data_IF_000825368903
#
_entry.id   IF_000825368903
#
_cell.length_a   1.000
_cell.length_b   1.000
_cell.length_c   1.000
_cell.angle_alpha   90.00
_cell.angle_beta   90.00
_cell.angle_gamma   90.00
#
_symmetry.space_group_name_H-M   'P 1'
#
loop_
_entity.id
_entity.type
_entity.pdbx_description
1 polymer ?
#
# COMPACT_ATOMS: atom_id res chain seq x y z
N UNK A 1 -19.82 32.25 -22.92
CA UNK A 1 -19.63 31.44 -21.38
C UNK A 1 -18.32 31.29 -21.23
N UNK A 2 -17.46 32.32 -20.70
CA UNK A 2 -15.77 32.23 -20.14
C UNK A 2 -15.99 31.63 -18.54
N UNK A 3 -14.97 30.66 -18.43
CA UNK A 3 -15.06 29.36 -17.77
C UNK A 3 -13.82 30.22 -16.91
N UNK A 4 -12.80 30.69 -17.26
CA UNK A 4 -11.51 31.33 -16.91
C UNK A 4 -11.71 32.19 -15.70
N UNK A 5 -13.18 33.16 -15.64
CA UNK A 5 -13.26 33.95 -14.74
C UNK A 5 -13.49 33.29 -13.41
N UNK A 6 -14.10 32.63 -13.48
CA UNK A 6 -14.34 31.57 -12.42
C UNK A 6 -13.38 30.42 -11.85
N UNK A 7 -12.86 30.11 -12.78
CA UNK A 7 -11.67 29.30 -12.69
C UNK A 7 -10.59 29.59 -11.69
N UNK A 8 -10.00 30.91 -12.34
CA UNK A 8 -9.03 31.38 -11.95
C UNK A 8 -8.93 32.17 -10.65
N UNK A 9 -10.05 32.29 -9.34
CA UNK A 9 -9.93 32.33 -7.98
C UNK A 9 -9.50 31.21 -7.46
N UNK A 10 -10.11 29.88 -8.20
CA UNK A 10 -10.25 28.52 -7.53
C UNK A 10 -9.08 28.04 -7.72
N UNK A 11 -8.20 28.65 -9.25
CA UNK A 11 -6.73 28.15 -9.02
C UNK A 11 -5.73 28.71 -8.31
N UNK A 12 -5.90 30.05 -8.27
CA UNK A 12 -5.32 31.06 -6.88
C UNK A 12 -5.30 30.16 -5.57
N UNK A 13 -6.64 29.91 -5.37
CA UNK A 13 -6.49 29.54 -4.00
C UNK A 13 -5.91 28.13 -3.74
N UNK A 14 -5.62 27.19 -4.81
CA UNK A 14 -5.21 25.83 -4.66
C UNK A 14 -3.93 25.94 -4.82
N UNK A 15 -3.13 26.86 -5.78
CA UNK A 15 -1.91 27.09 -5.29
C UNK A 15 -1.44 27.45 -3.64
N UNK A 16 -1.96 28.53 -3.25
CA UNK A 16 -2.27 28.72 -1.82
C UNK A 16 -2.21 27.53 -0.95
N UNK A 17 -2.75 26.56 -1.16
CA UNK A 17 -3.17 25.23 -0.47
C UNK A 17 -1.99 24.05 -0.67
N UNK A 18 -1.73 24.28 -1.81
CA UNK A 18 -0.47 23.31 -2.40
C UNK A 18 0.76 23.59 -1.97
N UNK A 19 0.76 25.09 -1.56
CA UNK A 19 2.29 25.33 -1.08
C UNK A 19 2.00 24.85 0.50
N UNK A 20 0.78 24.99 1.51
CA UNK A 20 0.69 25.31 2.88
C UNK A 20 1.38 23.49 2.97
N UNK A 21 0.41 22.62 2.04
CA UNK A 21 0.80 21.06 2.19
C UNK A 21 2.20 20.62 1.55
N UNK A 22 2.96 21.96 1.09
CA UNK A 22 4.40 21.58 1.06
C UNK A 22 4.54 21.13 -0.40
N UNK A 23 3.48 20.69 -1.25
CA UNK A 23 3.39 20.33 -2.65
C UNK A 23 4.35 20.62 -3.47
N UNK A 24 5.28 21.91 -3.57
CA UNK A 24 6.58 22.34 -4.79
C UNK A 24 7.69 21.79 -3.96
N UNK A 25 7.75 21.66 -2.82
CA UNK A 25 8.65 20.99 -1.95
C UNK A 25 8.71 19.38 -1.79
N UNK A 26 8.06 18.38 -1.73
CA UNK A 26 7.97 17.31 -2.02
C UNK A 26 7.78 16.36 -2.84
N UNK A 27 8.04 15.64 -4.12
CA UNK A 27 7.93 14.88 -4.48
C UNK A 27 6.58 14.17 -5.00
N UNK A 28 6.44 13.59 -3.52
CA UNK A 28 4.93 12.83 -3.75
C UNK A 28 4.03 13.47 -2.53
N UNK A 29 2.40 13.66 -1.91
CA UNK A 29 1.69 14.42 -1.44
C UNK A 29 0.84 13.71 -1.59
N UNK A 30 0.18 13.54 -0.30
CA UNK A 30 -1.83 13.37 -0.19
C UNK A 30 -2.58 14.24 -0.90
N UNK A 31 -1.97 15.97 -0.60
CA UNK A 31 -3.04 16.50 -1.60
C UNK A 31 -3.14 16.23 -2.86
N UNK A 32 -4.54 16.02 -3.13
CA UNK A 32 -5.35 16.48 -4.84
C UNK A 32 -5.55 17.32 -5.32
N UNK A 33 -5.17 17.96 -6.54
CA UNK A 33 -5.62 18.96 -6.64
C UNK A 33 -6.78 19.11 -7.05
N UNK A 34 -7.23 17.86 -8.02
CA UNK A 34 -8.76 18.00 -8.46
C UNK A 34 -9.55 17.91 -7.56
N UNK A 35 -9.42 17.03 -6.90
CA UNK A 35 -10.76 17.02 -5.40
C UNK A 35 -10.62 18.30 -4.56
N UNK A 36 -9.61 19.18 -4.58
CA UNK A 36 -9.59 20.66 -3.96
C UNK A 36 -11.15 21.59 -4.58
N UNK A 37 -10.27 21.77 -6.30
CA UNK A 37 -10.78 22.20 -7.35
C UNK A 37 -12.25 21.96 -7.05
N UNK A 38 -12.75 20.27 -7.23
CA UNK A 38 -14.21 20.26 -7.23
C UNK A 38 -14.74 20.64 -5.77
N UNK A 39 -14.58 20.67 -4.79
CA UNK A 39 -14.95 21.00 -3.44
C UNK A 39 -14.79 22.68 -3.47
N UNK A 40 -14.11 23.39 -4.19
CA UNK A 40 -14.19 24.96 -3.89
C UNK A 40 -14.95 25.40 -5.01
N UNK A 41 -15.05 24.94 -6.44
CA UNK A 41 -16.04 25.32 -7.54
C UNK A 41 -17.37 24.75 -6.92
N UNK A 42 -17.80 23.48 -6.07
CA UNK A 42 -19.11 23.05 -5.97
C UNK A 42 -19.35 24.01 -4.71
N UNK A 43 -18.86 24.67 -3.48
CA UNK A 43 -19.12 25.36 -2.51
C UNK A 43 -19.00 26.62 -3.31
N UNK A 44 -18.71 27.78 -4.21
CA UNK A 44 -18.34 28.61 -4.45
C UNK A 44 -19.70 28.58 -5.67
N UNK A 45 -20.49 27.66 -6.13
CA UNK A 45 -21.40 27.66 -6.89
C UNK A 45 -22.26 28.75 -6.44
N UNK A 46 -23.03 29.97 -7.16
CA UNK A 46 -23.80 31.21 -6.50
C UNK A 46 -25.36 30.63 -6.79
N UNK A 47 -26.00 28.79 -7.27
CA UNK A 47 -26.89 28.69 -6.99
C UNK A 47 -26.94 28.10 -5.40
N UNK A 48 -26.27 27.86 -4.88
CA UNK A 48 -25.95 26.94 -3.39
C UNK A 48 -25.55 28.01 -2.53
N UNK A 49 -26.15 29.38 -2.80
CA UNK A 49 -25.97 30.72 -1.92
C UNK A 49 -26.71 30.57 -0.55
N UNK A 50 -26.25 30.41 0.65
CA UNK A 50 -27.15 30.23 1.46
C UNK A 50 -26.72 28.57 2.53
N UNK A 51 -26.33 27.53 1.46
CA UNK A 51 -26.29 26.56 1.81
C UNK A 51 -24.91 26.35 2.80
N UNK A 52 -24.72 25.14 3.40
CA UNK A 52 -23.49 24.63 4.53
C UNK A 52 -22.57 24.16 3.61
N UNK A 53 -21.59 24.62 3.98
CA UNK A 53 -19.98 24.26 3.34
C UNK A 53 -20.45 22.77 3.46
N UNK A 54 -20.02 22.19 2.26
CA UNK A 54 -20.13 20.79 1.92
C UNK A 54 -18.37 19.72 1.72
N UNK A 55 -18.21 19.22 2.35
CA UNK A 55 -17.16 18.46 2.27
C UNK A 55 -16.61 17.82 0.96
N UNK A 56 -15.82 17.49 0.29
CA UNK A 56 -15.35 16.91 -0.95
C UNK A 56 -15.78 15.52 -1.20
N UNK A 57 -16.01 14.39 0.08
CA UNK A 57 -16.82 13.33 0.17
C UNK A 57 -18.07 13.16 0.24
N UNK A 58 -18.45 14.37 0.59
CA UNK A 58 -20.06 14.56 0.92
C UNK A 58 -20.99 15.11 -0.09
N UNK A 59 -20.21 15.69 -1.30
CA UNK A 59 -20.74 16.30 -2.75
C UNK A 59 -21.77 15.15 -3.48
N UNK A 60 -22.81 15.39 -3.68
CA UNK A 60 -23.60 14.49 -4.21
C UNK A 60 -23.48 13.53 -5.34
N UNK A 61 -22.48 13.83 -6.29
CA UNK A 61 -22.14 13.27 -8.10
C UNK A 61 -20.98 12.93 -7.23
N UNK A 62 -19.88 13.23 -6.11
CA UNK A 62 -18.68 12.52 -5.93
C UNK A 62 -18.67 11.52 -5.18
N UNK A 63 -20.10 11.45 -4.04
CA UNK A 63 -20.34 10.30 -3.29
C UNK A 63 -20.84 9.32 -4.11
N UNK A 64 -21.58 9.28 -4.89
CA UNK A 64 -22.25 8.30 -5.90
C UNK A 64 -21.17 7.60 -6.73
N UNK A 65 -20.05 8.51 -7.36
CA UNK A 65 -19.30 8.44 -8.46
C UNK A 65 -18.21 7.35 -7.72
N UNK A 66 -17.94 7.59 -6.17
CA UNK A 66 -17.04 7.12 -5.63
C UNK A 66 -17.94 5.25 -4.97
N UNK A 67 -19.06 5.48 -4.96
CA UNK A 67 -19.54 4.08 -4.93
C UNK A 67 -19.46 3.15 -5.86
N UNK A 68 -19.51 3.42 -6.75
CA UNK A 68 -19.09 2.89 -8.26
C UNK A 68 -17.69 2.63 -8.52
N UNK A 69 -17.10 4.08 -8.14
CA UNK A 69 -15.45 3.88 -8.52
C UNK A 69 -14.58 4.07 -7.02
N UNK A 70 -14.62 3.32 -6.26
CA UNK A 70 -14.06 3.45 -5.07
C UNK A 70 -12.22 3.35 -5.48
N UNK A 71 -11.74 4.53 -4.80
CA UNK A 71 -10.26 4.83 -4.74
C UNK A 71 -9.42 3.89 -4.18
N UNK A 72 -8.04 4.06 -4.57
CA UNK A 72 -7.23 3.12 -4.03
C UNK A 72 -6.90 3.25 -2.68
N UNK A 73 -6.49 2.32 -1.41
CA UNK A 73 -5.96 3.07 -0.58
C UNK A 73 -4.58 4.45 -0.54
N UNK A 74 -4.54 5.17 0.16
CA UNK A 74 -3.63 6.60 -0.01
C UNK A 74 -2.39 5.42 1.06
N UNK A 75 -0.90 5.68 0.49
CA UNK A 75 -0.12 4.98 0.87
C UNK A 75 0.36 5.29 2.52
N UNK A 76 0.29 4.53 3.26
CA UNK A 76 0.29 5.14 4.95
C UNK A 76 1.47 6.20 5.20
N UNK A 77 2.84 6.18 4.40
CA UNK A 77 3.80 7.03 4.83
C UNK A 77 3.51 8.45 3.74
N UNK A 78 2.28 8.98 3.15
CA UNK A 78 1.69 10.10 2.73
C UNK A 78 0.88 10.58 3.92
N UNK A 79 0.17 9.29 4.73
CA UNK A 79 -0.42 9.72 5.66
C UNK A 79 0.02 10.28 6.99
N UNK A 80 1.15 9.49 7.11
CA UNK A 80 1.79 9.90 8.64
C UNK A 80 2.32 11.94 8.65
N UNK A 81 1.76 12.05 9.79
CA UNK A 81 2.35 13.41 9.87
C UNK A 81 4.26 13.20 10.64
N UNK A 82 4.82 14.23 10.23
CA UNK A 82 6.26 14.07 10.83
C UNK A 82 6.89 13.67 12.04
N UNK A 83 5.71 14.09 12.95
CA UNK A 83 5.82 13.46 14.49
C UNK A 83 5.61 11.65 14.42
N UNK A 84 4.44 11.53 13.83
CA UNK A 84 3.85 10.24 13.84
C UNK A 84 5.39 9.38 13.15
N UNK A 85 5.64 9.52 11.87
CA UNK A 85 6.68 8.99 11.06
C UNK A 85 7.95 8.59 11.88
N UNK A 86 8.57 10.20 12.12
CA UNK A 86 9.41 9.86 13.45
C UNK A 86 9.26 8.88 14.70
N UNK A 87 8.49 8.88 15.07
CA UNK A 87 7.78 8.32 16.03
C UNK A 87 8.18 6.42 15.67
N UNK A 88 7.61 6.36 14.53
CA UNK A 88 7.58 5.24 13.65
C UNK A 88 8.94 4.49 13.78
N UNK A 89 9.74 5.81 13.22
CA UNK A 89 10.95 5.55 12.97
C UNK A 89 11.91 4.90 13.80
N UNK A 90 12.06 5.64 15.33
CA UNK A 90 12.11 5.73 16.31
C UNK A 90 12.11 4.68 17.36
N UNK A 91 11.27 4.32 17.04
CA UNK A 91 10.76 2.93 18.01
C UNK A 91 11.25 1.61 17.11
N UNK A 92 11.34 1.75 15.91
CA UNK A 92 12.14 0.61 15.11
C UNK A 92 13.34 0.90 15.37
N UNK A 93 13.83 1.75 15.40
CA UNK A 93 15.53 1.85 15.81
C UNK A 93 15.78 1.59 17.01
N UNK A 94 15.33 1.87 17.90
CA UNK A 94 14.99 1.01 19.54
C UNK A 94 15.29 -0.25 19.69
N UNK A 95 14.29 -0.91 18.52
CA UNK A 95 13.86 -2.02 18.70
C UNK A 95 15.06 -3.00 17.95
N UNK A 96 15.84 -2.08 16.55
CA UNK A 96 17.06 -2.96 16.03
C UNK A 96 18.39 -2.99 17.07
N UNK A 97 18.09 -1.94 17.67
CA UNK A 97 19.25 -1.82 18.68
C UNK A 97 19.27 -2.83 20.04
N UNK A 98 18.16 -3.23 20.40
CA UNK A 98 17.87 -4.25 21.01
C UNK A 98 18.30 -5.96 20.24
N UNK A 99 17.59 -5.78 18.97
CA UNK A 99 18.41 -7.15 18.39
C UNK A 99 19.63 -7.08 17.91
N UNK A 100 20.22 -6.05 18.00
CA UNK A 100 22.35 -6.32 17.64
C UNK A 100 22.71 -6.67 19.18
N UNK A 101 21.74 -6.76 19.59
CA UNK A 101 22.30 -7.24 21.39
C UNK A 101 22.50 -9.16 21.22
N UNK A 102 24.05 -9.57 21.42
CA UNK A 102 24.08 -10.99 21.23
C UNK A 102 23.22 -11.66 22.00
N UNK A 103 22.85 -11.25 23.41
CA UNK A 103 22.28 -12.56 24.34
C UNK A 103 20.81 -12.38 23.50
N UNK A 104 20.58 -11.70 23.43
CA UNK A 104 18.89 -11.15 22.18
C UNK A 104 19.06 -11.99 21.14
N UNK A 105 20.20 -11.89 20.41
CA UNK A 105 20.20 -13.11 19.46
C UNK A 105 20.59 -14.66 19.36
N UNK A 106 21.40 -14.66 20.22
CA UNK A 106 20.82 -16.25 21.02
C UNK A 106 20.18 -16.87 21.00
N UNK A 107 19.12 -15.61 21.86
CA UNK A 107 17.39 -15.97 22.58
C UNK A 107 16.43 -16.41 21.60
N UNK A 108 16.56 -15.55 19.89
CA UNK A 108 16.39 -15.96 18.79
C UNK A 108 16.32 -16.87 18.27
N UNK A 109 17.59 -17.11 18.00
CA UNK A 109 17.85 -18.40 17.76
C UNK A 109 18.08 -19.82 18.35
N UNK A 110 17.86 -19.43 19.55
CA UNK A 110 17.43 -20.85 20.39
C UNK A 110 15.81 -21.19 19.91
N UNK A 111 15.02 -19.87 20.04
CA UNK A 111 13.44 -19.94 19.91
C UNK A 111 13.22 -20.76 18.58
N UNK A 112 14.17 -20.30 17.17
CA UNK A 112 13.92 -20.30 16.20
C UNK A 112 13.78 -22.16 16.17
N UNK A 113 15.00 -22.48 16.95
CA UNK A 113 15.82 -23.78 17.24
C UNK A 113 14.43 -24.81 17.89
N UNK A 114 13.77 -24.44 18.73
CA UNK A 114 12.70 -25.17 19.17
C UNK A 114 11.35 -24.98 18.64
N UNK A 115 11.28 -24.01 17.26
CA UNK A 115 9.78 -24.17 16.84
C UNK A 115 9.95 -25.09 15.70
N UNK A 116 11.14 -25.43 15.17
CA UNK A 116 11.96 -26.39 14.04
C UNK A 116 11.99 -27.49 15.06
N UNK A 117 12.25 -27.97 16.33
CA UNK A 117 12.43 -29.67 16.81
C UNK A 117 10.63 -29.40 16.83
N UNK A 118 10.02 -28.98 17.28
CA UNK A 118 8.44 -29.21 17.81
C UNK A 118 7.70 -29.90 16.64
N UNK A 119 8.41 -29.58 15.38
CA UNK A 119 7.32 -29.99 13.95
C UNK A 119 8.11 -30.60 13.15
N UNK A 120 9.28 -31.16 13.81
CA UNK A 120 10.52 -31.84 12.52
C UNK A 120 10.18 -33.51 12.20
N UNK A 121 9.27 -33.94 13.10
CA UNK A 121 8.40 -34.76 12.28
C UNK A 121 7.67 -35.00 11.30
N UNK A 122 6.98 -33.63 11.57
CA UNK A 122 5.92 -33.52 10.27
C UNK A 122 7.06 -32.27 8.67
N UNK A 123 8.06 -32.12 9.12
CA UNK A 123 8.83 -31.25 8.41
C UNK A 123 9.36 -32.54 7.55
N UNK A 124 9.74 -33.65 8.35
CA UNK A 124 10.71 -34.34 7.41
C UNK A 124 10.01 -35.69 6.95
N UNK A 125 8.45 -35.29 7.46
CA UNK A 125 7.41 -36.27 6.39
C UNK A 125 6.99 -35.44 5.14
N UNK A 126 6.74 -34.33 4.77
CA UNK A 126 6.80 -33.72 4.49
C UNK A 126 7.68 -32.99 3.42
N UNK A 127 9.44 -33.58 3.63
CA UNK A 127 10.39 -33.56 2.66
C UNK A 127 10.25 -34.90 2.10
N UNK A 128 9.93 -36.05 3.01
CA UNK A 128 10.08 -37.38 1.87
C UNK A 128 8.91 -37.68 0.87
N UNK A 129 7.88 -36.75 1.27
CA UNK A 129 6.98 -36.82 0.27
C UNK A 129 7.11 -35.82 -1.19
N UNK A 130 7.83 -34.72 -0.62
CA UNK A 130 8.09 -33.84 -1.66
C UNK A 130 8.99 -34.82 -2.81
N UNK A 131 9.85 -35.53 -2.00
CA UNK A 131 11.29 -35.65 -2.70
C UNK A 131 10.35 -37.11 -3.53
N UNK A 132 9.50 -38.48 -3.22
CA UNK A 132 9.02 -39.48 -3.66
C UNK A 132 7.89 -38.46 -4.73
N UNK A 133 7.53 -37.52 -4.63
CA UNK A 133 6.91 -36.66 -5.81
C UNK A 133 7.77 -36.17 -6.64
N UNK A 134 9.05 -35.87 -6.74
CA UNK A 134 10.08 -35.20 -7.32
C UNK A 134 10.59 -36.57 -8.52
N UNK A 135 10.57 -37.60 -7.55
CA UNK A 135 11.46 -38.49 -8.54
C UNK A 135 10.71 -39.15 -9.25
N UNK A 136 9.14 -39.55 -8.87
CA UNK A 136 7.98 -39.85 -9.90
C UNK A 136 7.75 -39.41 -10.92
N UNK A 137 7.48 -37.92 -11.09
CA UNK A 137 7.56 -37.07 -12.52
C UNK A 137 8.29 -37.14 -12.97
N UNK A 138 9.45 -37.14 -12.56
CA UNK A 138 11.16 -37.40 -13.42
C UNK A 138 10.76 -38.89 -14.35
N UNK A 139 10.44 -39.95 -13.66
CA UNK A 139 10.12 -41.02 -14.05
C UNK A 139 8.89 -41.12 -15.26
N UNK A 140 7.89 -40.48 -14.68
CA UNK A 140 6.95 -40.12 -15.89
C UNK A 140 7.05 -39.16 -17.21
N UNK A 141 8.17 -38.31 -16.77
CA UNK A 141 8.75 -37.05 -17.96
C UNK A 141 9.75 -38.23 -18.70
N UNK A 142 10.76 -38.95 -18.04
CA UNK A 142 11.73 -39.78 -19.03
C UNK A 142 10.63 -40.93 -19.30
N UNK A 143 9.92 -41.64 -18.91
CA UNK A 143 8.62 -42.84 -19.68
C UNK A 143 8.38 -42.03 -21.04
N UNK A 144 7.57 -40.67 -20.74
CA UNK A 144 7.09 -40.11 -21.91
C UNK A 144 7.96 -39.71 -23.62
N UNK A 145 9.32 -39.62 -22.42
CA UNK A 145 10.37 -39.12 -23.94
C UNK A 145 10.62 -40.39 -24.47
N UNK A 146 11.03 -41.54 -23.82
CA UNK A 146 11.48 -43.14 -24.44
C UNK A 146 9.61 -43.45 -25.41
N UNK A 147 8.81 -42.91 -25.41
CA UNK A 147 7.43 -43.39 -25.87
C UNK A 147 7.39 -42.50 -27.22
N UNK A 148 8.12 -41.47 -27.15
CA UNK A 148 8.26 -40.54 -28.51
C UNK A 148 9.37 -40.76 -29.08
N UNK A 149 10.20 -41.48 -28.73
CA UNK A 149 10.78 -41.90 -29.94
C UNK A 149 10.83 -43.06 -30.71
N UNK A 150 10.58 -42.75 -32.21
CA UNK A 150 9.82 -44.01 -33.05
C UNK A 150 11.05 -45.09 -33.28
N UNK A 151 10.11 -46.35 -32.97
CA UNK A 151 11.62 -47.62 -33.17
C UNK A 151 11.95 -47.65 -34.76
N UNK A 152 13.05 -48.00 -35.22
CA UNK A 152 13.19 -48.12 -36.24
C UNK A 152 12.61 -49.23 -37.52
#
# INVERSE_FOLDING_TARGET
>A
MFIFPVLLPGMASLLHQAKKEKCFERKRTKFIACDFLTEWLYNQNPKRTGEPFTEFFSIPFVEEWLKLHPRPAIPLSLLLTESEAALCIQSFWRAYLVRCDPEIQELRQWQKKLREDKHIRQRVKTFWAKQEQKVKCKMEDEEEAAAKTPQP
#
